data_IF_960187770421
#
_entry.id   IF_960187770421
#
_cell.length_a   1.000
_cell.length_b   1.000
_cell.length_c   1.000
_cell.angle_alpha   90.00
_cell.angle_beta   90.00
_cell.angle_gamma   90.00
#
_symmetry.space_group_name_H-M   'P 1'
#
loop_
_entity.id
_entity.type
_entity.pdbx_description
1 polymer ?
#
# COMPACT_ATOMS: atom_id res chain seq x y z
N UNK A 1 -60.85 -32.72 -45.55
CA UNK A 1 -59.06 -32.21 -45.48
C UNK A 1 -58.86 -33.21 -43.75
N UNK A 2 -58.55 -34.35 -43.51
CA UNK A 2 -58.28 -35.32 -42.75
C UNK A 2 -56.64 -34.93 -42.77
N UNK A 3 -55.94 -34.58 -42.22
CA UNK A 3 -54.57 -34.88 -41.40
C UNK A 3 -53.70 -36.29 -41.19
N UNK A 4 -52.83 -36.63 -41.82
CA UNK A 4 -52.18 -37.80 -42.10
C UNK A 4 -51.64 -38.19 -40.31
N UNK A 5 -52.32 -38.89 -39.29
CA UNK A 5 -52.13 -39.07 -37.99
C UNK A 5 -50.29 -39.10 -37.75
N UNK A 6 -49.77 -39.61 -38.50
CA UNK A 6 -48.36 -40.18 -38.84
C UNK A 6 -47.54 -38.56 -38.75
N UNK A 7 -47.76 -37.93 -39.45
CA UNK A 7 -47.29 -36.59 -39.72
C UNK A 7 -47.63 -36.19 -38.23
N UNK A 8 -48.97 -36.19 -37.89
CA UNK A 8 -48.65 -35.01 -36.55
C UNK A 8 -48.20 -35.31 -35.65
N UNK A 9 -47.73 -36.85 -35.03
CA UNK A 9 -47.04 -36.85 -33.96
C UNK A 9 -45.33 -37.17 -34.76
N UNK A 10 -45.19 -36.69 -35.61
CA UNK A 10 -44.07 -36.86 -36.02
C UNK A 10 -43.77 -35.24 -35.80
N UNK A 11 -44.33 -34.40 -36.07
CA UNK A 11 -44.56 -32.93 -35.71
C UNK A 11 -44.49 -32.75 -34.13
N UNK A 12 -45.47 -33.28 -33.44
CA UNK A 12 -45.50 -32.89 -31.65
C UNK A 12 -44.17 -33.82 -31.28
N UNK A 13 -43.49 -34.70 -31.57
CA UNK A 13 -42.11 -35.25 -31.20
C UNK A 13 -41.43 -34.20 -31.52
N UNK A 14 -41.13 -33.90 -32.85
CA UNK A 14 -39.92 -32.82 -33.00
C UNK A 14 -40.08 -31.43 -32.28
N UNK A 15 -41.72 -31.15 -31.96
CA UNK A 15 -41.28 -29.87 -31.30
C UNK A 15 -41.01 -30.39 -29.28
N UNK A 16 -41.71 -31.19 -29.15
CA UNK A 16 -40.80 -31.68 -27.86
C UNK A 16 -39.50 -32.03 -27.52
N UNK A 17 -39.03 -32.69 -28.59
CA UNK A 17 -37.50 -32.88 -28.88
C UNK A 17 -36.43 -31.64 -29.17
N UNK A 18 -37.25 -30.27 -29.39
CA UNK A 18 -36.42 -29.45 -29.86
C UNK A 18 -36.94 -28.14 -28.65
N UNK A 19 -37.96 -28.42 -27.75
CA UNK A 19 -38.10 -27.59 -26.74
C UNK A 19 -37.26 -28.36 -25.34
N UNK A 20 -36.83 -29.88 -25.56
CA UNK A 20 -36.07 -30.25 -24.37
C UNK A 20 -34.70 -29.97 -24.68
N UNK A 21 -34.27 -29.77 -25.94
CA UNK A 21 -32.59 -29.43 -26.24
C UNK A 21 -32.55 -27.89 -25.89
N UNK A 22 -33.67 -27.00 -26.39
CA UNK A 22 -33.45 -25.92 -26.18
C UNK A 22 -33.56 -25.07 -24.35
N UNK A 23 -34.15 -26.16 -23.94
CA UNK A 23 -34.26 -26.06 -22.29
C UNK A 23 -33.16 -26.35 -21.98
N UNK A 24 -32.50 -27.48 -22.58
CA UNK A 24 -30.88 -27.81 -21.74
C UNK A 24 -29.63 -26.87 -22.06
N UNK A 25 -29.96 -26.66 -23.37
CA UNK A 25 -28.94 -25.38 -24.15
C UNK A 25 -28.69 -24.00 -22.96
N UNK A 26 -30.57 -23.55 -22.57
CA UNK A 26 -30.55 -22.66 -21.97
C UNK A 26 -29.89 -22.61 -20.32
N UNK A 27 -30.10 -23.88 -20.06
CA UNK A 27 -29.75 -23.89 -18.65
C UNK A 27 -27.70 -24.47 -18.62
N UNK A 28 -27.77 -24.75 -19.93
CA UNK A 28 -26.29 -24.67 -19.79
C UNK A 28 -25.29 -23.31 -20.07
N UNK A 29 -26.08 -22.21 -20.76
CA UNK A 29 -25.60 -21.10 -20.33
C UNK A 29 -25.36 -20.22 -19.27
N UNK A 30 -26.85 -20.78 -18.53
CA UNK A 30 -26.81 -20.30 -17.26
C UNK A 30 -25.59 -20.69 -16.51
N UNK A 31 -25.43 -21.87 -16.38
CA UNK A 31 -24.51 -22.48 -15.46
C UNK A 31 -23.43 -21.91 -16.10
N UNK A 32 -22.90 -21.70 -17.24
CA UNK A 32 -22.04 -20.58 -17.89
C UNK A 32 -21.39 -19.30 -17.74
N UNK A 33 -22.40 -18.57 -17.64
CA UNK A 33 -22.53 -17.68 -17.32
C UNK A 33 -21.92 -16.95 -15.92
N UNK A 34 -22.95 -18.06 -14.78
CA UNK A 34 -22.68 -18.06 -13.42
C UNK A 34 -20.97 -18.56 -13.06
N UNK A 35 -20.29 -19.62 -14.27
CA UNK A 35 -19.01 -19.66 -13.79
C UNK A 35 -17.87 -18.96 -14.17
N UNK A 36 -18.09 -18.43 -15.08
CA UNK A 36 -17.74 -16.50 -15.89
C UNK A 36 -17.56 -15.50 -14.77
N UNK A 37 -18.80 -15.70 -14.24
CA UNK A 37 -18.87 -14.26 -13.16
C UNK A 37 -17.64 -14.86 -11.86
N UNK A 38 -17.72 -16.13 -11.37
CA UNK A 38 -17.15 -16.56 -10.25
C UNK A 38 -15.58 -16.73 -10.55
N UNK A 39 -15.60 -16.94 -11.80
CA UNK A 39 -14.06 -16.73 -12.91
C UNK A 39 -13.32 -15.33 -12.27
N UNK A 40 -14.04 -14.46 -12.97
CA UNK A 40 -13.75 -12.96 -12.81
C UNK A 40 -13.83 -12.47 -11.32
N UNK A 41 -14.76 -13.17 -10.40
CA UNK A 41 -14.27 -12.45 -9.09
C UNK A 41 -13.15 -13.55 -7.81
N UNK A 42 -12.91 -14.71 -8.90
CA UNK A 42 -11.40 -15.08 -8.04
C UNK A 42 -10.30 -14.15 -8.81
N UNK A 43 -10.40 -13.82 -9.82
CA UNK A 43 -8.96 -13.38 -10.53
C UNK A 43 -9.23 -11.77 -9.87
N UNK A 44 -10.42 -10.82 -9.52
CA UNK A 44 -10.54 -9.99 -8.28
C UNK A 44 -9.70 -10.20 -7.05
N UNK A 45 -10.13 -11.06 -6.48
CA UNK A 45 -9.63 -11.16 -5.13
C UNK A 45 -8.53 -11.54 -4.52
N UNK A 46 -7.92 -13.05 -6.10
CA UNK A 46 -6.41 -13.08 -5.84
C UNK A 46 -5.48 -11.72 -6.46
N UNK A 47 -5.86 -10.74 -7.27
CA UNK A 47 -5.07 -9.26 -7.58
C UNK A 47 -5.00 -8.84 -5.99
N UNK A 48 -6.38 -8.40 -5.15
CA UNK A 48 -6.60 -7.78 -4.01
C UNK A 48 -5.33 -8.57 -2.86
N UNK A 49 -5.80 -9.70 -2.69
CA UNK A 49 -5.07 -10.74 -2.17
C UNK A 49 -3.20 -10.40 -2.43
N UNK A 50 -2.38 -10.42 -3.54
CA UNK A 50 -1.07 -10.26 -3.64
C UNK A 50 -1.24 -8.37 -3.52
N UNK A 51 -1.75 -7.51 -4.03
CA UNK A 51 -1.56 -6.63 -3.27
C UNK A 51 -1.40 -6.32 -2.14
N UNK A 52 -2.70 -6.63 -0.93
CA UNK A 52 -2.57 -6.91 0.47
C UNK A 52 -1.33 -7.05 1.12
N UNK A 53 -1.07 -8.36 0.45
CA UNK A 53 0.49 -8.75 0.75
C UNK A 53 1.56 -8.21 0.69
N UNK A 54 1.56 -7.52 -0.46
CA UNK A 54 2.91 -6.30 -0.54
C UNK A 54 2.42 -5.50 0.32
N UNK A 55 1.76 -4.69 0.42
CA UNK A 55 1.03 -3.93 2.01
C UNK A 55 1.76 -4.33 3.50
N UNK A 56 1.67 -5.53 3.56
CA UNK A 56 1.91 -6.20 4.75
C UNK A 56 3.58 -6.31 5.10
N UNK A 57 4.15 -6.65 3.64
CA UNK A 57 5.72 -6.58 3.35
C UNK A 57 5.95 -5.22 3.71
N UNK A 58 5.93 -4.33 2.48
CA UNK A 58 6.47 -2.99 3.19
C UNK A 58 6.00 -2.41 4.63
N UNK A 59 4.78 -3.02 5.38
CA UNK A 59 4.59 -2.44 6.67
C UNK A 59 5.46 -3.10 7.72
N UNK A 60 5.82 -4.52 7.81
CA UNK A 60 6.76 -5.28 7.99
C UNK A 60 7.96 -4.55 8.08
N UNK A 61 8.87 -4.13 7.08
CA UNK A 61 10.14 -3.85 6.57
C UNK A 61 10.01 -2.28 7.65
N UNK A 62 9.24 -1.17 7.56
CA UNK A 62 8.66 0.05 8.07
C UNK A 62 8.85 -0.48 10.22
N UNK A 63 8.24 -1.34 10.18
CA UNK A 63 8.02 -1.46 11.61
C UNK A 63 9.75 -2.38 11.91
N UNK A 64 10.06 -2.91 11.24
CA UNK A 64 11.42 -3.16 11.63
C UNK A 64 12.53 -2.50 11.65
N UNK A 65 12.79 -1.33 10.71
CA UNK A 65 13.52 -0.12 10.59
C UNK A 65 13.31 0.73 11.34
N UNK A 66 11.57 0.88 12.10
CA UNK A 66 11.81 1.97 13.38
C UNK A 66 12.06 0.93 14.68
N UNK A 67 12.24 -0.19 15.13
CA UNK A 67 12.54 -1.38 15.97
C UNK A 67 14.18 -1.48 15.87
N UNK A 68 14.60 -1.43 14.61
CA UNK A 68 16.21 -1.20 15.13
C UNK A 68 16.58 -0.09 14.97
N UNK A 69 15.73 1.10 15.07
CA UNK A 69 16.13 2.71 15.28
C UNK A 69 16.14 2.34 16.83
N UNK A 70 14.82 2.40 17.09
CA UNK A 70 14.88 2.61 18.66
C UNK A 70 15.58 1.37 19.45
N UNK A 71 15.87 0.43 18.91
CA UNK A 71 17.32 -0.73 19.79
C UNK A 71 18.49 0.20 19.78
N UNK A 72 18.80 1.11 18.65
CA UNK A 72 20.37 1.90 18.58
C UNK A 72 19.99 3.01 19.51
N UNK A 73 18.59 3.58 19.86
CA UNK A 73 18.31 4.65 20.98
C UNK A 73 18.56 4.30 22.82
N UNK A 74 17.94 2.85 22.42
CA UNK A 74 18.16 2.11 23.89
C UNK A 74 19.65 2.06 24.28
N UNK A 75 20.59 0.99 23.64
CA UNK A 75 21.57 0.98 23.42
C UNK A 75 22.66 2.04 23.90
N UNK A 76 22.22 2.91 23.97
CA UNK A 76 23.11 4.26 24.20
C UNK A 76 24.37 4.42 23.31
N UNK A 77 24.42 3.55 21.98
CA UNK A 77 25.00 3.98 20.79
C UNK A 77 23.96 5.16 20.47
N UNK A 78 22.97 5.88 20.55
CA UNK A 78 22.52 7.27 20.23
C UNK A 78 23.63 7.57 19.75
N UNK A 79 23.38 8.64 18.34
CA UNK A 79 24.40 9.87 18.08
C UNK A 79 24.24 11.27 18.98
N UNK A 80 23.06 11.17 19.85
CA UNK A 80 22.47 12.14 20.84
C UNK A 80 22.92 11.95 22.32
N UNK A 81 23.69 11.10 22.66
CA UNK A 81 24.57 10.67 23.49
C UNK A 81 25.62 11.86 23.45
N UNK A 82 26.12 12.53 22.43
CA UNK A 82 26.62 13.34 22.12
C UNK A 82 26.82 14.65 22.01
N UNK A 83 25.40 14.72 21.91
CA UNK A 83 24.57 15.99 21.47
C UNK A 83 23.97 16.77 22.95
N UNK A 84 23.79 17.80 22.97
CA UNK A 84 23.27 18.45 24.16
C UNK A 84 22.51 19.27 23.28
N UNK A 85 20.76 19.02 23.63
CA UNK A 85 19.63 19.82 23.52
C UNK A 85 20.00 21.18 23.89
N UNK A 86 19.54 22.31 22.96
CA UNK A 86 19.72 23.91 23.36
C UNK A 86 17.73 23.78 23.28
N UNK A 87 17.58 23.92 24.54
CA UNK A 87 16.18 24.25 24.63
C UNK A 87 15.56 25.78 24.05
N UNK A 88 16.08 27.04 23.88
CA UNK A 88 16.49 28.34 23.85
C UNK A 88 16.11 28.39 21.94
N UNK A 89 16.89 27.29 21.78
CA UNK A 89 16.82 27.58 19.76
C UNK A 89 15.94 26.21 19.38
N UNK A 90 15.76 25.22 20.22
CA UNK A 90 15.39 24.05 19.61
C UNK A 90 16.11 22.71 19.28
N UNK A 91 17.33 22.90 18.96
CA UNK A 91 18.69 22.74 18.01
C UNK A 91 19.21 21.60 19.33
N UNK A 92 20.09 20.80 18.55
CA UNK A 92 20.98 20.09 19.15
C UNK A 92 22.76 20.88 18.54
N UNK A 93 23.53 20.24 19.71
CA UNK A 93 24.25 21.22 19.91
C UNK A 93 25.82 19.67 20.00
N UNK A 94 26.89 20.11 19.28
CA UNK A 94 27.72 19.50 19.62
C UNK A 94 29.11 20.42 19.52
N UNK A 95 29.75 20.71 20.47
CA UNK A 95 30.88 21.80 20.98
C UNK A 95 29.87 23.09 20.55
N UNK A 96 30.62 23.76 18.91
CA UNK A 96 29.86 25.14 19.19
C UNK A 96 29.23 24.86 17.45
N UNK A 97 29.12 23.91 16.99
CA UNK A 97 28.11 23.50 15.92
C UNK A 97 26.75 23.20 16.42
N UNK A 98 25.72 23.52 15.70
CA UNK A 98 24.45 23.47 15.94
C UNK A 98 23.88 22.54 14.86
N UNK A 99 22.95 21.69 15.16
CA UNK A 99 22.59 20.34 14.27
C UNK A 99 20.60 20.65 14.48
N UNK A 100 20.00 20.59 12.94
CA UNK A 100 18.85 20.37 12.79
C UNK A 100 18.15 18.78 13.57
N UNK A 101 16.97 19.35 14.44
CA UNK A 101 16.55 17.54 14.59
C UNK A 101 16.32 16.63 13.56
N UNK A 102 15.66 17.65 12.66
CA UNK A 102 15.10 16.70 11.33
C UNK A 102 16.20 16.35 10.83
N UNK A 103 17.28 16.40 10.48
CA UNK A 103 18.32 16.18 9.68
C UNK A 103 19.75 15.01 10.68
N UNK A 104 20.08 15.81 11.99
CA UNK A 104 20.32 15.26 12.89
C UNK A 104 20.29 13.36 12.72
N UNK A 105 19.32 12.96 12.65
CA UNK A 105 18.64 11.75 12.49
C UNK A 105 18.96 10.95 11.53
N UNK A 106 19.51 11.31 10.49
CA UNK A 106 19.93 10.79 9.32
C UNK A 106 21.59 10.63 9.08
N UNK A 107 21.76 9.03 8.85
CA UNK A 107 23.15 8.97 8.59
C UNK A 107 23.60 9.10 7.00
N UNK A 108 24.86 9.40 7.15
CA UNK A 108 26.04 10.48 8.34
C UNK A 108 25.77 11.80 8.26
N UNK A 109 25.66 11.43 10.17
CA UNK A 109 25.70 13.30 10.40
C UNK A 109 26.65 14.29 9.34
N UNK A 110 26.08 15.00 8.99
CA UNK A 110 26.61 16.00 7.88
C UNK A 110 27.36 16.94 8.83
N UNK A 111 28.72 17.46 8.63
CA UNK A 111 29.77 18.27 9.40
C UNK A 111 29.10 19.55 8.50
N UNK A 112 28.93 20.56 9.95
CA UNK A 112 27.72 21.76 9.86
C UNK A 112 26.72 21.87 8.33
N UNK A 113 25.75 20.98 9.36
CA UNK A 113 24.32 21.59 9.02
C UNK A 113 23.24 22.67 8.63
N UNK A 114 23.89 23.90 9.58
CA UNK A 114 23.44 24.88 10.33
C UNK A 114 24.34 26.20 9.46
N UNK A 115 23.60 26.88 9.55
CA UNK A 115 24.23 28.23 8.72
C UNK A 115 23.56 29.67 9.26
N UNK A 116 23.80 30.63 9.89
CA UNK A 116 23.30 31.49 9.93
C UNK A 116 22.63 32.54 9.21
N UNK A 117 21.31 32.31 9.44
CA UNK A 117 20.74 33.34 8.08
C UNK A 117 20.26 34.63 8.71
N UNK A 118 20.36 35.63 8.54
CA UNK A 118 20.32 37.25 9.36
C UNK A 118 19.35 36.95 10.61
N UNK A 119 17.78 36.84 10.64
CA UNK A 119 16.90 36.66 11.44
C UNK A 119 16.88 35.25 12.70
N UNK A 120 17.83 34.23 11.96
CA UNK A 120 17.68 32.93 12.55
C UNK A 120 18.81 32.33 12.24
N UNK A 121 18.66 30.55 11.93
CA UNK A 121 19.91 29.79 11.44
C UNK A 121 18.81 28.63 11.08
N UNK A 122 19.48 28.36 9.57
CA UNK A 122 18.41 27.36 8.54
C UNK A 122 19.04 26.15 8.17
N UNK A 123 18.48 25.06 8.04
CA UNK A 123 19.05 24.18 7.93
C UNK A 123 19.19 24.10 6.55
N UNK A 124 20.34 23.53 5.88
CA UNK A 124 21.13 23.18 4.63
C UNK A 124 20.91 22.14 3.87
N UNK A 125 20.19 20.96 4.84
CA UNK A 125 19.42 19.73 4.25
C UNK A 125 18.07 19.65 4.49
N UNK A 126 17.75 20.49 4.78
CA UNK A 126 15.58 20.70 4.93
C UNK A 126 15.30 22.24 5.37
N UNK A 127 14.08 22.54 4.72
CA UNK A 127 13.86 23.78 4.15
C UNK A 127 13.00 24.04 5.85
N UNK A 128 13.77 23.59 6.88
CA UNK A 128 13.63 24.18 8.26
C UNK A 128 14.50 25.29 8.47
N UNK A 129 13.75 26.20 8.94
CA UNK A 129 14.37 27.64 9.49
C UNK A 129 14.19 27.73 11.19
N UNK A 130 15.03 27.72 12.12
CA UNK A 130 14.92 28.32 13.72
C UNK A 130 14.97 29.68 13.88
N UNK A 131 14.46 30.15 14.64
CA UNK A 131 14.49 31.93 14.71
C UNK A 131 15.62 31.62 16.17
N UNK A 132 16.63 32.64 15.99
CA UNK A 132 17.22 32.78 17.23
C UNK A 132 16.08 33.97 17.92
N UNK A 133 15.73 33.69 19.32
CA UNK A 133 14.87 34.85 20.54
C UNK A 133 15.67 35.76 20.53
N UNK A 134 15.54 36.84 20.45
CA UNK A 134 16.26 38.14 20.60
C UNK A 134 15.99 38.22 22.73
#
# INVERSE_FOLDING_TARGET
MTIDPTVYAATIIATVVATLIANRLLDWMRHRDKMIGLERTNAALQSENTTAKQQILDLQKDVHDVTERLRKYESGESILAKYEFEPTTGLYRLGDLHYCPCCLFKSPPVEAPMYDQGDGIACRLCPHFYKKEA
#
